data_IF_416100126677
#
_entry.id   IF_416100126677
#
_cell.length_a   1.000
_cell.length_b   1.000
_cell.length_c   1.000
_cell.angle_alpha   90.00
_cell.angle_beta   90.00
_cell.angle_gamma   90.00
#
_symmetry.space_group_name_H-M   'P 1'
#
loop_
_entity.id
_entity.type
_entity.pdbx_description
1 polymer ?
#
# COMPACT_ATOMS: atom_id res chain seq x y z
N UNK A 1 5.50 -16.08 6.91
CA UNK A 1 4.47 -15.77 5.59
C UNK A 1 4.12 -17.22 5.10
N UNK A 2 2.97 -17.50 5.17
CA UNK A 2 2.43 -18.53 4.60
C UNK A 2 3.23 -19.40 3.48
N UNK A 3 3.20 -20.68 3.29
CA UNK A 3 3.62 -21.81 2.78
C UNK A 3 2.74 -21.50 1.11
N UNK A 4 3.23 -21.88 -0.02
CA UNK A 4 2.61 -22.12 -1.08
C UNK A 4 1.47 -22.65 -1.31
N UNK A 5 0.88 -23.71 -0.57
CA UNK A 5 -0.06 -24.75 -0.66
C UNK A 5 -0.96 -24.33 0.41
N UNK A 6 -0.99 -23.06 1.21
CA UNK A 6 -1.74 -22.37 2.27
C UNK A 6 -2.07 -21.35 1.91
N UNK A 7 -1.62 -20.71 0.71
CA UNK A 7 -1.99 -19.02 0.38
C UNK A 7 -3.14 -18.38 0.19
N UNK A 8 -3.78 -20.20 -0.95
CA UNK A 8 -4.97 -19.83 -1.69
C UNK A 8 -6.11 -19.17 -0.33
N UNK A 9 -6.57 -19.65 0.60
CA UNK A 9 -7.52 -19.17 1.41
C UNK A 9 -7.77 -17.83 2.05
N UNK A 10 -6.30 -17.44 2.62
CA UNK A 10 -5.93 -16.08 3.06
C UNK A 10 -6.17 -15.27 1.54
N UNK A 11 -5.57 -15.58 1.02
CA UNK A 11 -5.36 -14.54 -1.10
C UNK A 11 -6.75 -14.31 -1.29
N UNK A 12 -8.04 -15.57 -0.55
CA UNK A 12 -9.37 -15.04 -1.24
C UNK A 12 -9.97 -14.48 -0.51
N UNK A 13 -9.69 -14.49 0.78
CA UNK A 13 -10.46 -13.78 1.89
C UNK A 13 -9.93 -12.20 1.65
N UNK A 14 -8.52 -12.14 1.42
CA UNK A 14 -8.16 -10.67 1.13
C UNK A 14 -8.77 -9.92 -0.35
N UNK A 15 -8.49 -11.10 -1.10
CA UNK A 15 -9.55 -10.53 -2.60
C UNK A 15 -11.01 -10.23 -2.35
N UNK A 16 -11.69 -11.14 -1.18
CA UNK A 16 -13.12 -10.60 -0.66
C UNK A 16 -12.97 -9.11 -0.56
N UNK A 17 -12.28 -8.96 0.75
CA UNK A 17 -12.04 -7.51 1.13
C UNK A 17 -13.21 -6.35 0.33
N UNK A 18 -12.17 -5.94 -0.75
CA UNK A 18 -12.31 -5.10 -1.98
C UNK A 18 -13.96 -5.33 -2.57
N UNK A 19 -14.27 -6.34 -2.60
CA UNK A 19 -15.75 -6.57 -3.44
C UNK A 19 -16.62 -6.02 -2.32
N UNK A 20 -16.56 -6.77 -0.71
CA UNK A 20 -17.74 -6.87 0.19
C UNK A 20 -17.57 -4.94 0.72
N UNK A 21 -16.80 -4.53 0.62
CA UNK A 21 -16.67 -3.07 0.72
C UNK A 21 -16.87 -2.03 -0.25
N UNK A 22 -17.09 -2.85 -1.74
CA UNK A 22 -17.83 -2.32 -2.74
C UNK A 22 -19.03 -2.08 -2.91
N UNK A 23 -19.93 -3.09 -2.04
CA UNK A 23 -21.27 -3.56 -2.72
C UNK A 23 -21.77 -2.46 -0.86
N UNK A 24 -21.08 -2.40 0.34
CA UNK A 24 -21.83 -2.11 1.18
C UNK A 24 -21.84 -0.17 1.13
N UNK A 25 -20.77 0.16 0.38
CA UNK A 25 -20.32 1.68 0.13
C UNK A 25 -21.23 2.24 -0.63
N UNK A 26 -22.27 2.08 -1.53
CA UNK A 26 -23.19 2.69 -2.39
C UNK A 26 -24.56 2.69 -0.91
N UNK A 27 -24.76 1.53 -0.52
CA UNK A 27 -26.45 1.28 0.31
C UNK A 27 -26.06 2.47 1.80
N UNK A 28 -24.60 2.29 2.13
CA UNK A 28 -23.94 3.49 3.20
C UNK A 28 -24.07 4.97 2.71
N UNK A 29 -23.33 5.00 2.06
CA UNK A 29 -23.31 6.31 1.09
C UNK A 29 -25.03 7.18 1.38
N UNK A 30 -26.01 6.39 0.34
CA UNK A 30 -27.35 6.70 0.16
C UNK A 30 -28.01 7.24 1.26
N UNK A 31 -27.73 6.56 2.41
CA UNK A 31 -28.78 6.78 3.77
C UNK A 31 -28.43 7.96 4.20
N UNK A 32 -26.81 8.13 4.38
CA UNK A 32 -26.31 9.81 4.73
C UNK A 32 -26.50 10.51 4.10
N UNK A 33 -26.92 10.48 2.93
CA UNK A 33 -26.92 11.85 1.89
C UNK A 33 -28.51 12.14 1.72
N UNK A 34 -29.28 11.25 1.97
CA UNK A 34 -31.05 11.57 2.15
C UNK A 34 -31.27 11.94 3.79
N UNK A 35 -30.13 11.76 4.93
CA UNK A 35 -30.46 12.24 6.08
C UNK A 35 -29.78 13.55 6.82
N UNK A 36 -28.33 13.37 6.04
CA UNK A 36 -27.65 14.39 6.98
C UNK A 36 -26.90 15.37 5.85
N UNK A 37 -26.81 16.57 6.09
CA UNK A 37 -25.70 17.48 5.13
C UNK A 37 -24.75 17.03 4.67
N UNK A 38 -23.87 17.68 3.26
CA UNK A 38 -23.16 16.99 2.44
C UNK A 38 -21.78 17.12 3.12
N UNK A 39 -21.22 17.40 4.39
CA UNK A 39 -20.05 17.42 5.12
C UNK A 39 -19.96 16.38 5.98
N UNK A 40 -21.11 15.44 6.00
CA UNK A 40 -20.91 14.06 6.93
C UNK A 40 -20.06 13.28 6.32
N UNK A 41 -20.50 13.14 5.05
CA UNK A 41 -19.90 11.96 4.36
C UNK A 41 -18.41 12.16 4.59
N UNK A 42 -17.70 13.15 4.66
CA UNK A 42 -16.47 13.28 4.81
C UNK A 42 -16.06 12.72 6.33
N UNK A 43 -16.50 13.29 7.45
CA UNK A 43 -16.66 13.22 8.89
C UNK A 43 -16.95 11.42 8.86
N UNK A 44 -17.77 10.63 8.63
CA UNK A 44 -18.06 9.22 8.47
C UNK A 44 -16.58 8.40 7.66
N UNK A 45 -16.38 8.96 6.81
CA UNK A 45 -15.26 8.61 6.15
C UNK A 45 -14.01 8.48 7.10
N UNK A 46 -13.67 9.65 7.48
CA UNK A 46 -12.73 9.93 8.63
C UNK A 46 -12.37 8.91 9.73
N UNK A 47 -13.61 8.86 10.30
CA UNK A 47 -14.04 8.29 11.28
C UNK A 47 -13.78 6.51 11.32
N UNK A 48 -14.29 5.97 10.21
CA UNK A 48 -14.77 4.57 9.63
C UNK A 48 -12.81 4.46 9.30
N UNK A 49 -12.42 5.11 8.86
CA UNK A 49 -10.76 5.07 8.01
C UNK A 49 -9.72 5.41 9.30
N UNK A 50 -10.09 5.96 10.44
CA UNK A 50 -9.68 6.33 11.46
C UNK A 50 -9.57 5.47 12.67
N UNK A 51 -10.97 4.22 12.89
CA UNK A 51 -10.83 2.87 13.33
C UNK A 51 -10.15 1.59 12.78
N UNK A 52 -10.24 1.78 11.62
CA UNK A 52 -9.46 0.72 11.06
C UNK A 52 -7.62 0.98 10.66
N UNK A 53 -7.35 2.28 10.73
CA UNK A 53 -6.12 2.56 10.90
C UNK A 53 -5.58 2.22 12.06
N UNK A 54 -6.36 2.49 13.55
CA UNK A 54 -5.99 2.20 15.25
C UNK A 54 -5.87 0.48 15.21
N UNK A 55 -7.06 -0.26 14.47
CA UNK A 55 -6.15 -1.71 14.12
C UNK A 55 -5.37 -2.22 13.95
N UNK A 56 -5.06 -1.54 12.71
CA UNK A 56 -3.76 -2.11 12.20
C UNK A 56 -2.68 -1.63 12.82
N UNK A 57 -2.60 -0.53 13.31
CA UNK A 57 -1.72 -0.67 14.31
C UNK A 57 -1.46 -1.37 15.09
N UNK A 58 -2.55 -1.50 16.11
CA UNK A 58 -2.63 -2.40 17.32
C UNK A 58 -2.06 -4.29 16.74
N UNK A 59 -2.70 -4.66 15.81
CA UNK A 59 -2.60 -6.03 15.84
C UNK A 59 -1.69 -6.18 14.32
N UNK A 60 -1.10 -5.73 13.34
CA UNK A 60 0.04 -5.53 12.72
C UNK A 60 1.10 -5.77 13.24
N UNK A 61 1.82 -6.60 13.41
CA UNK A 61 3.48 -6.39 13.28
C UNK A 61 4.12 -5.87 12.44
N UNK A 62 5.07 -4.92 12.38
CA UNK A 62 6.18 -4.36 11.32
C UNK A 62 6.24 -5.31 10.39
N UNK A 63 6.03 -5.90 9.33
CA UNK A 63 5.94 -6.30 8.26
C UNK A 63 7.08 -6.19 7.22
N UNK A 64 7.68 -5.17 7.17
CA UNK A 64 8.45 -4.59 6.28
C UNK A 64 10.02 -5.23 6.64
N UNK A 65 10.20 -6.04 5.89
CA UNK A 65 11.71 -7.06 5.83
C UNK A 65 12.80 -6.42 5.59
N UNK A 66 12.99 -5.12 5.36
CA UNK A 66 14.66 -4.54 5.03
C UNK A 66 14.12 -3.72 6.16
N UNK A 67 13.46 -3.59 7.22
CA UNK A 67 13.51 -2.94 8.97
C UNK A 67 13.96 -4.07 9.55
N UNK A 68 12.87 -5.27 9.85
CA UNK A 68 13.37 -6.36 10.35
C UNK A 68 14.91 -6.60 9.99
N UNK A 69 15.64 -6.70 9.11
CA UNK A 69 16.62 -7.47 8.93
C UNK A 69 17.60 -6.34 9.70
N UNK A 70 17.69 -4.99 9.31
CA UNK A 70 18.19 -3.69 9.70
C UNK A 70 18.60 -3.64 10.89
N UNK A 71 17.59 -3.93 11.84
CA UNK A 71 16.68 -4.33 13.43
C UNK A 71 17.45 -5.37 13.86
N UNK A 72 17.98 -6.40 13.01
CA UNK A 72 18.45 -8.14 13.60
C UNK A 72 20.12 -7.90 12.75
N UNK A 73 20.57 -7.11 11.85
CA UNK A 73 21.88 -6.72 11.86
C UNK A 73 22.54 -5.78 12.99
N UNK A 74 21.87 -5.13 12.93
CA UNK A 74 22.46 -4.18 14.41
C UNK A 74 22.31 -5.09 15.62
N UNK A 75 21.35 -5.85 15.75
CA UNK A 75 21.64 -6.63 16.86
C UNK A 75 22.86 -7.82 16.96
N UNK A 76 22.54 -8.25 15.99
CA UNK A 76 24.35 -9.43 15.69
C UNK A 76 25.68 -8.27 15.70
N UNK A 77 25.72 -7.02 15.59
CA UNK A 77 26.78 -6.53 15.52
C UNK A 77 27.36 -6.17 16.85
N UNK A 78 26.38 -5.60 17.08
CA UNK A 78 26.43 -6.09 19.03
C UNK A 78 26.65 -7.32 19.45
N UNK A 79 26.90 -8.39 19.86
CA UNK A 79 26.43 -9.13 19.75
C UNK A 79 28.05 -9.99 19.62
N UNK A 80 28.48 -10.15 18.32
CA UNK A 80 30.55 -10.51 17.49
C UNK A 80 31.30 -9.18 17.67
N UNK A 81 30.62 -8.21 18.08
CA UNK A 81 31.34 -7.39 17.69
C UNK A 81 32.26 -6.77 16.47
N UNK A 82 31.67 -7.00 15.72
CA UNK A 82 32.47 -7.15 13.89
C UNK A 82 31.55 -5.83 13.66
N UNK A 83 32.21 -5.08 13.32
CA UNK A 83 31.67 -4.13 12.29
C UNK A 83 31.25 -4.49 10.88
N UNK A 84 31.93 -5.13 10.17
CA UNK A 84 31.65 -5.92 8.86
C UNK A 84 30.06 -6.36 8.33
N UNK A 85 29.00 -6.58 9.85
CA UNK A 85 27.51 -7.44 9.57
C UNK A 85 26.72 -6.13 9.38
N UNK A 86 26.86 -6.02 8.02
CA UNK A 86 25.73 -5.31 7.10
C UNK A 86 24.47 -6.04 6.68
N UNK A 87 23.54 -5.19 7.00
CA UNK A 87 22.19 -5.83 6.02
C UNK A 87 22.26 -5.51 4.63
N UNK A 88 21.94 -6.35 3.78
CA UNK A 88 21.77 -6.54 2.30
C UNK A 88 21.14 -4.92 1.89
N UNK A 89 20.15 -4.57 2.71
CA UNK A 89 19.60 -2.86 2.22
C UNK A 89 20.27 -1.68 2.90
N UNK A 90 21.48 -2.04 4.15
CA UNK A 90 22.08 -0.96 4.46
C UNK A 90 23.26 -1.13 3.58
N UNK A 91 23.76 -1.66 2.64
CA UNK A 91 24.77 -1.76 1.51
C UNK A 91 24.56 -0.59 0.38
N UNK A 92 22.67 -1.29 0.08
CA UNK A 92 22.10 -0.01 -0.81
C UNK A 92 22.17 1.37 0.10
N UNK A 93 23.03 2.32 0.47
CA UNK A 93 22.94 3.46 1.14
C UNK A 93 22.82 4.11 -0.44
N UNK A 94 21.39 4.00 -0.63
CA UNK A 94 20.61 5.19 -1.84
C UNK A 94 20.01 6.00 -1.10
N UNK A 95 20.96 7.14 -0.98
CA UNK A 95 20.65 8.70 -0.25
C UNK A 95 18.71 9.04 -0.84
N UNK A 96 18.26 9.27 -0.06
CA UNK A 96 16.75 9.57 0.05
C UNK A 96 16.44 10.42 -1.39
N UNK A 97 17.21 11.51 -1.33
CA UNK A 97 17.52 11.87 -2.58
C UNK A 97 17.65 10.97 -3.66
N UNK A 98 17.94 9.94 -3.74
CA UNK A 98 18.28 8.88 -5.30
C UNK A 98 17.17 8.12 -5.45
N UNK A 99 16.67 7.76 -3.71
CA UNK A 99 14.90 6.98 -4.16
C UNK A 99 13.97 7.82 -4.44
N UNK A 100 13.91 8.74 -4.08
CA UNK A 100 12.84 10.11 -4.27
C UNK A 100 12.79 10.31 -5.91
N UNK A 101 14.39 10.74 -6.66
CA UNK A 101 14.42 10.13 -8.12
C UNK A 101 13.93 8.71 -8.77
N UNK A 102 14.65 7.83 -8.11
CA UNK A 102 14.24 6.47 -8.85
C UNK A 102 12.57 6.53 -8.74
N UNK A 103 11.50 6.43 -7.75
CA UNK A 103 10.09 6.28 -7.45
C UNK A 103 9.56 7.30 -8.52
N UNK A 104 10.18 8.47 -8.55
CA UNK A 104 9.21 9.67 -9.49
C UNK A 104 9.52 9.23 -10.80
N UNK A 105 10.81 8.95 -11.33
CA UNK A 105 11.06 8.44 -12.65
C UNK A 105 10.64 7.46 -12.86
N UNK A 106 10.78 6.43 -12.40
CA UNK A 106 10.39 5.31 -13.02
C UNK A 106 8.85 4.75 -13.68
N UNK A 107 7.89 5.41 -13.15
CA UNK A 107 6.53 5.85 -13.71
C UNK A 107 6.39 6.01 -15.36
N UNK A 108 7.31 7.70 -15.72
CA UNK A 108 7.36 7.86 -16.75
C UNK A 108 8.82 6.86 -17.80
N UNK A 109 9.42 6.49 -17.44
CA UNK A 109 10.10 5.52 -18.29
C UNK A 109 9.41 4.15 -18.25
N UNK A 110 8.57 4.16 -17.35
CA UNK A 110 7.23 2.75 -17.90
C UNK A 110 6.32 2.88 -18.34
N UNK A 111 5.90 4.37 -18.37
CA UNK A 111 4.83 4.82 -19.89
C UNK A 111 5.17 5.30 -20.63
N UNK A 112 6.57 5.57 -20.89
CA UNK A 112 6.76 5.51 -22.57
C UNK A 112 7.60 4.48 -22.94
N UNK A 113 8.30 3.31 -21.92
CA UNK A 113 9.03 2.30 -22.54
C UNK A 113 8.39 1.45 -22.81
N UNK A 114 7.10 1.12 -22.30
CA UNK A 114 6.06 0.06 -22.37
C UNK A 114 4.61 0.24 -23.26
N UNK A 115 4.67 -0.01 -24.28
CA UNK A 115 3.72 0.77 -25.26
C UNK A 115 2.13 0.54 -24.84
N UNK A 116 1.98 -0.86 -24.16
CA UNK A 116 0.85 -1.59 -23.89
C UNK A 116 0.62 -0.69 -22.94
N UNK A 117 1.42 -0.27 -21.67
CA UNK A 117 0.84 0.66 -20.59
C UNK A 117 0.40 1.66 -20.93
N UNK A 118 0.84 2.33 -22.18
CA UNK A 118 0.85 3.77 -22.85
C UNK A 118 -0.58 3.72 -23.41
N UNK A 119 -0.77 2.87 -24.39
CA UNK A 119 -2.54 2.57 -24.66
C UNK A 119 -3.31 2.57 -23.94
N UNK A 120 -3.20 2.05 -22.59
CA UNK A 120 -3.98 1.47 -21.56
C UNK A 120 -4.37 2.81 -20.78
N UNK A 121 -3.48 3.77 -20.59
CA UNK A 121 -3.28 5.29 -19.68
C UNK A 121 -4.20 5.93 -20.94
N UNK A 122 -3.83 6.34 -21.79
CA UNK A 122 -4.75 6.89 -22.45
C UNK A 122 -6.36 6.77 -22.92
N UNK A 123 -6.20 5.31 -22.93
CA UNK A 123 -7.85 4.48 -23.01
C UNK A 123 -8.28 5.18 -21.58
N UNK A 124 -7.82 4.53 -20.42
CA UNK A 124 -8.67 4.87 -19.42
C UNK A 124 -8.69 6.76 -19.39
N UNK A 125 -7.70 7.75 -19.10
CA UNK A 125 -7.74 8.94 -19.30
C UNK A 125 -8.74 9.43 -20.19
N UNK A 126 -9.49 8.76 -21.36
CA UNK A 126 -10.22 9.01 -22.36
C UNK A 126 -11.89 8.74 -22.01
N UNK A 127 -11.53 7.69 -21.01
CA UNK A 127 -13.21 7.05 -20.34
C UNK A 127 -13.12 7.95 -19.26
N UNK A 128 -12.03 8.16 -18.64
CA UNK A 128 -12.58 9.19 -17.62
C UNK A 128 -13.22 10.93 -17.98
N UNK A 129 -12.28 11.26 -19.16
CA UNK A 129 -13.11 12.62 -19.37
C UNK A 129 -14.25 12.73 -20.36
N UNK A 130 -14.90 11.22 -20.22
CA UNK A 130 -16.28 11.26 -20.75
C UNK A 130 -17.44 11.30 -19.34
N UNK A 131 -16.56 10.60 -18.46
CA UNK A 131 -17.35 10.48 -17.21
C UNK A 131 -17.69 11.64 -16.30
N UNK A 132 -16.95 12.00 -16.28
CA UNK A 132 -16.99 13.71 -15.18
C UNK A 132 -17.26 14.56 -16.66
#
# INVERSE_FOLDING_TARGET
MWDNKDRGLPMGLFSMAPLVGSLFSPAASGYISESLPWPWHFWVMLIMSSICYLFLLIFVPETYAPVLLSRRAQKLRKKHNNPNLKAAFEENNLSLRNQLKVALTRPFVLLFREPMLLCLSVYIAFVYGLLY
#
